data_IF_569737546010
#
_entry.id   IF_569737546010
#
_cell.length_a   1.000
_cell.length_b   1.000
_cell.length_c   1.000
_cell.angle_alpha   90.00
_cell.angle_beta   90.00
_cell.angle_gamma   90.00
#
_symmetry.space_group_name_H-M   'P 1'
#
loop_
_entity.id
_entity.type
_entity.pdbx_description
1 polymer ?
#
# COMPACT_ATOMS: atom_id res chain seq x y z
N UNK A 1 -10.55 22.38 -8.54
CA UNK A 1 -11.09 21.07 -7.88
C UNK A 1 -12.39 20.24 -8.29
N UNK A 2 -11.95 18.92 -9.28
CA UNK A 2 -13.12 18.30 -9.91
C UNK A 2 -12.65 16.85 -9.81
N UNK A 3 -12.36 16.51 -8.39
CA UNK A 3 -12.43 14.74 -8.20
C UNK A 3 -13.39 14.00 -8.36
N UNK A 4 -14.03 13.09 -9.09
CA UNK A 4 -15.23 12.21 -8.80
C UNK A 4 -14.76 11.52 -7.62
N UNK A 5 -16.08 11.10 -6.71
CA UNK A 5 -15.54 10.84 -5.78
C UNK A 5 -16.06 9.00 -5.76
N UNK A 6 -15.28 7.81 -6.18
CA UNK A 6 -15.61 6.76 -6.47
C UNK A 6 -16.88 6.05 -4.99
N UNK A 7 -17.48 5.77 -5.09
CA UNK A 7 -18.69 4.75 -4.89
C UNK A 7 -17.79 3.56 -4.20
N UNK A 8 -17.51 3.81 -2.57
CA UNK A 8 -16.71 2.54 -1.67
C UNK A 8 -18.16 1.96 -0.95
N UNK A 9 -18.18 0.38 -0.70
CA UNK A 9 -18.69 -0.29 -0.07
C UNK A 9 -18.11 0.05 1.52
N UNK A 10 -19.35 -0.16 2.55
CA UNK A 10 -18.71 -0.38 4.11
C UNK A 10 -18.06 -1.38 4.12
N UNK A 11 -16.78 -1.46 4.51
CA UNK A 11 -15.75 -2.98 4.85
C UNK A 11 -15.64 -4.02 3.92
N UNK A 12 -15.15 -2.88 2.23
CA UNK A 12 -14.55 -3.46 1.60
C UNK A 12 -13.51 -3.46 1.50
N UNK A 13 -12.52 -3.98 2.39
CA UNK A 13 -10.99 -4.02 2.38
C UNK A 13 -10.88 -4.73 1.46
N UNK A 14 -11.77 -5.63 0.38
CA UNK A 14 -10.79 -6.31 -1.02
C UNK A 14 -11.10 -5.68 -2.41
N UNK A 15 -11.70 -4.74 -1.91
CA UNK A 15 -11.86 -3.02 -3.17
C UNK A 15 -10.82 -2.42 -2.65
N UNK A 16 -10.53 -2.10 -1.44
CA UNK A 16 -9.32 -0.92 -1.55
C UNK A 16 -7.71 -1.58 -1.89
N UNK A 17 -7.29 -0.70 -3.00
CA UNK A 17 -5.91 -1.26 -3.86
C UNK A 17 -4.97 -1.13 -2.92
N UNK A 18 -5.07 -0.22 -1.94
CA UNK A 18 -4.16 -0.06 -1.11
C UNK A 18 -4.07 -1.12 0.13
N UNK A 19 -5.33 -1.48 0.17
CA UNK A 19 -5.02 -2.54 1.37
C UNK A 19 -5.08 -3.89 0.95
N UNK A 20 -5.15 -4.32 0.23
CA UNK A 20 -4.91 -5.67 -0.41
C UNK A 20 -3.47 -5.99 -1.20
N UNK A 21 -2.73 -4.76 -1.68
CA UNK A 21 -1.41 -4.74 -2.00
C UNK A 21 -0.80 -4.03 -1.79
N UNK A 22 -1.05 -2.88 -0.80
CA UNK A 22 0.31 -1.91 -0.25
C UNK A 22 0.75 -2.36 1.07
N UNK A 23 -0.41 -2.88 1.78
CA UNK A 23 -0.86 -3.05 3.43
C UNK A 23 -0.30 -4.56 3.40
N UNK A 24 -0.55 -5.49 2.30
CA UNK A 24 0.12 -6.74 2.52
C UNK A 24 2.08 -6.75 2.24
N UNK A 25 2.14 -5.79 1.53
CA UNK A 25 3.89 -5.98 1.43
C UNK A 25 4.40 -5.33 1.90
N UNK A 26 3.89 -4.11 2.51
CA UNK A 26 4.49 -3.56 3.75
C UNK A 26 4.36 -4.27 4.76
N UNK A 27 2.87 -5.07 5.29
CA UNK A 27 3.07 -6.40 6.79
C UNK A 27 4.02 -7.26 5.96
N UNK A 28 4.55 -7.52 5.29
CA UNK A 28 5.53 -8.63 4.76
C UNK A 28 6.93 -8.32 5.32
N UNK A 29 7.35 -7.26 4.41
CA UNK A 29 8.51 -5.98 4.93
C UNK A 29 8.64 -5.56 6.88
N UNK A 30 7.59 -5.16 7.03
CA UNK A 30 7.74 -5.13 8.76
C UNK A 30 7.95 -6.10 10.01
N UNK A 31 7.83 -7.65 8.84
CA UNK A 31 7.42 -8.92 9.61
C UNK A 31 8.41 -9.13 10.10
N UNK A 32 9.35 -9.12 11.16
CA UNK A 32 10.64 -9.91 11.95
C UNK A 32 11.43 -8.49 11.89
N UNK A 33 10.98 -7.11 11.87
CA UNK A 33 11.63 -6.16 11.99
C UNK A 33 11.36 -5.56 13.31
N UNK A 34 12.24 -4.92 14.32
CA UNK A 34 12.08 -4.46 15.82
C UNK A 34 12.54 -3.52 15.18
N UNK A 35 12.27 -2.33 15.87
CA UNK A 35 12.28 -0.63 15.38
C UNK A 35 12.50 0.02 16.66
N UNK A 36 13.45 1.02 16.93
CA UNK A 36 13.60 1.17 18.62
C UNK A 36 13.33 2.77 18.28
N UNK A 37 12.98 3.04 17.19
CA UNK A 37 13.26 4.57 17.35
C UNK A 37 11.81 5.09 15.64
N UNK A 38 11.12 6.07 15.95
CA UNK A 38 10.23 6.50 14.76
C UNK A 38 10.97 7.23 13.61
N UNK A 39 12.05 7.33 13.37
CA UNK A 39 12.80 7.58 12.83
C UNK A 39 13.12 6.71 11.96
N UNK A 40 13.54 5.47 12.68
CA UNK A 40 14.43 4.18 11.98
C UNK A 40 12.89 3.35 10.89
N UNK A 41 11.64 4.23 11.50
CA UNK A 41 10.83 3.09 10.66
C UNK A 41 10.25 4.31 9.38
N UNK A 42 10.46 5.28 9.47
CA UNK A 42 10.15 6.53 8.52
C UNK A 42 11.33 6.04 7.62
N UNK A 43 13.01 5.90 8.10
CA UNK A 43 13.62 5.27 7.13
C UNK A 43 13.31 4.28 6.24
N UNK A 44 13.43 3.65 7.24
CA UNK A 44 12.30 1.90 6.22
C UNK A 44 11.52 2.05 5.30
N UNK A 45 10.59 3.06 5.76
CA UNK A 45 8.83 3.64 4.81
C UNK A 45 9.80 3.55 3.25
N UNK A 46 10.47 4.90 3.77
CA UNK A 46 11.25 5.44 2.11
C UNK A 46 12.15 5.07 1.60
N UNK A 47 12.90 3.59 2.01
CA UNK A 47 13.42 2.82 1.85
C UNK A 47 12.93 1.56 0.59
N UNK A 48 11.93 1.24 1.79
CA UNK A 48 10.68 0.54 1.01
C UNK A 48 10.26 0.94 -0.08
N UNK A 49 9.50 2.03 -0.28
CA UNK A 49 8.83 3.02 -1.43
C UNK A 49 10.00 3.52 -2.54
N UNK A 50 11.03 3.48 -2.40
CA UNK A 50 12.43 4.23 -3.05
C UNK A 50 12.13 2.63 -3.90
N UNK A 51 12.33 1.50 -3.45
CA UNK A 51 13.15 0.14 -3.97
C UNK A 51 11.78 -0.24 -4.75
N UNK A 52 10.36 0.18 -4.64
CA UNK A 52 9.58 -0.82 -5.51
C UNK A 52 9.59 0.13 -6.96
N UNK A 53 9.15 -0.86 -8.36
CA UNK A 53 9.22 -0.03 -9.18
C UNK A 53 7.92 0.37 -9.57
N UNK A 54 7.77 1.32 -10.46
CA UNK A 54 6.78 2.55 -10.51
C UNK A 54 5.47 1.49 -11.22
N UNK A 55 5.58 0.43 -11.45
CA UNK A 55 4.69 -0.64 -12.32
C UNK A 55 3.78 -1.51 -10.73
N UNK A 56 4.81 -1.47 -9.57
CA UNK A 56 4.34 -2.36 -8.91
C UNK A 56 2.50 -1.51 -8.03
N UNK A 57 2.64 0.07 -7.67
CA UNK A 57 1.25 1.07 -7.77
C UNK A 57 0.60 0.65 -9.30
N UNK A 58 0.71 0.26 -10.13
CA UNK A 58 0.13 0.12 -11.30
C UNK A 58 -0.79 -1.76 -10.93
N UNK A 59 0.17 -1.83 -10.55
CA UNK A 59 -0.52 -4.11 -10.45
C UNK A 59 -1.52 -3.88 -9.14
N UNK A 60 -1.24 -3.24 -8.40
CA UNK A 60 -2.05 -2.75 -7.07
C UNK A 60 -3.36 -1.80 -7.67
N UNK A 61 -3.62 -0.91 -8.57
CA UNK A 61 -4.75 -0.60 -9.04
C UNK A 61 -5.57 -1.31 -10.28
N UNK A 62 -4.52 -1.91 -11.09
CA UNK A 62 -5.20 -2.99 -12.05
C UNK A 62 -5.83 -4.08 -11.56
N UNK A 63 -5.44 -4.71 -10.35
CA UNK A 63 -6.18 -5.74 -9.83
C UNK A 63 -7.51 -5.11 -9.31
N UNK A 64 -7.38 -4.31 -9.03
CA UNK A 64 -9.34 -3.93 -8.99
C UNK A 64 -9.92 -4.26 -10.39
N UNK A 65 -9.82 -3.26 -11.04
CA UNK A 65 -10.51 -3.30 -12.57
C UNK A 65 -10.92 -4.71 -12.82
N UNK A 66 -10.28 -6.43 -12.49
CA UNK A 66 -10.63 -7.39 -12.50
C UNK A 66 -11.26 -8.12 -11.84
N UNK A 67 -11.42 -7.33 -10.45
CA UNK A 67 -12.38 -7.95 -9.50
C UNK A 67 -13.82 -7.32 -9.71
#
# INVERSE_FOLDING_TARGET
YGWDVLSHPLYSLDIAPCAYHLYRALQHSLKNKEFDSLEEIKSHLTAFFEGKPKSFNKCGIFYLSEK
#
